data_IF_260762766148
#
_entry.id   IF_260762766148
#
_cell.length_a   1.000
_cell.length_b   1.000
_cell.length_c   1.000
_cell.angle_alpha   90.00
_cell.angle_beta   90.00
_cell.angle_gamma   90.00
#
_symmetry.space_group_name_H-M   'P 1'
#
loop_
_entity.id
_entity.type
_entity.pdbx_description
1 polymer ?
#
# COMPACT_ATOMS: atom_id res chain seq x y z
N UNK A 1 -38.15 -29.18 -22.39
CA UNK A 1 -39.26 -30.34 -21.45
C UNK A 1 -38.29 -31.23 -21.82
N UNK A 2 -37.88 -31.89 -20.79
CA UNK A 2 -37.67 -33.14 -19.98
C UNK A 2 -37.29 -33.30 -18.79
N UNK A 3 -37.99 -33.95 -18.27
CA UNK A 3 -38.05 -33.78 -16.31
C UNK A 3 -36.96 -35.16 -15.95
N UNK A 4 -36.74 -34.41 -14.55
CA UNK A 4 -35.97 -35.30 -13.63
C UNK A 4 -36.36 -35.10 -12.09
N UNK A 5 -37.45 -35.28 -11.89
CA UNK A 5 -37.87 -35.52 -9.97
C UNK A 5 -37.24 -35.98 -9.31
N UNK A 6 -36.51 -35.66 -8.33
CA UNK A 6 -35.58 -36.40 -7.12
C UNK A 6 -36.23 -35.43 -6.06
N UNK A 7 -36.84 -35.89 -4.55
CA UNK A 7 -37.86 -35.56 -3.82
C UNK A 7 -37.11 -34.63 -2.99
N UNK A 8 -38.00 -33.86 -2.33
CA UNK A 8 -38.07 -33.59 -0.71
C UNK A 8 -37.20 -32.54 0.13
N UNK A 9 -36.95 -31.42 -0.83
CA UNK A 9 -36.31 -30.38 0.62
C UNK A 9 -37.48 -29.02 0.24
N UNK A 10 -37.53 -28.37 1.61
CA UNK A 10 -38.10 -27.23 1.90
C UNK A 10 -37.73 -26.31 0.66
N UNK A 11 -38.36 -25.60 -0.58
CA UNK A 11 -38.12 -24.41 -1.62
C UNK A 11 -37.34 -23.35 -1.17
N UNK A 12 -36.54 -22.93 -0.72
CA UNK A 12 -35.56 -21.65 -0.64
C UNK A 12 -36.11 -21.09 -1.52
N UNK A 13 -37.08 -19.75 -1.52
CA UNK A 13 -37.19 -18.49 -2.30
C UNK A 13 -36.03 -17.58 -2.34
N UNK A 14 -34.72 -17.88 -3.04
CA UNK A 14 -33.93 -17.20 -3.16
C UNK A 14 -34.82 -15.71 -3.66
N UNK A 15 -35.34 -14.91 -3.38
CA UNK A 15 -35.40 -13.39 -3.79
C UNK A 15 -34.22 -13.03 -5.02
N UNK A 16 -34.41 -12.97 -6.35
CA UNK A 16 -33.81 -12.14 -7.05
C UNK A 16 -33.53 -10.69 -6.51
N UNK A 17 -31.52 -10.92 -6.19
CA UNK A 17 -31.52 -9.72 -5.67
C UNK A 17 -31.96 -8.51 -6.63
N UNK A 18 -32.19 -7.37 -5.94
CA UNK A 18 -32.74 -6.14 -7.21
C UNK A 18 -31.65 -5.48 -7.55
N UNK A 19 -31.27 -5.85 -9.10
CA UNK A 19 -30.57 -4.96 -9.95
C UNK A 19 -30.72 -4.02 -9.73
N UNK A 20 -29.53 -2.92 -9.42
CA UNK A 20 -29.73 -2.16 -9.10
C UNK A 20 -29.00 -1.10 -10.94
N UNK A 21 -29.94 -0.15 -11.42
CA UNK A 21 -29.85 0.37 -12.57
C UNK A 21 -28.07 0.79 -12.73
N UNK A 22 -28.00 0.69 -13.83
CA UNK A 22 -26.55 1.01 -14.26
C UNK A 22 -27.03 2.65 -14.67
N UNK A 23 -26.79 3.62 -13.85
CA UNK A 23 -26.74 4.92 -14.33
C UNK A 23 -26.19 5.61 -15.04
N UNK A 24 -26.60 5.91 -16.89
CA UNK A 24 -25.66 6.43 -17.36
C UNK A 24 -26.89 7.63 -17.26
N UNK A 25 -25.91 8.84 -16.43
CA UNK A 25 -27.03 9.98 -16.42
C UNK A 25 -25.74 11.05 -15.33
N UNK A 26 -25.54 11.95 -16.22
CA UNK A 26 -25.21 13.57 -15.81
C UNK A 26 -25.75 13.69 -14.78
N UNK A 27 -25.33 14.27 -14.11
CA UNK A 27 -25.88 14.79 -12.73
C UNK A 27 -24.56 15.90 -11.85
N UNK A 28 -24.43 16.95 -12.18
CA UNK A 28 -23.58 17.95 -11.93
C UNK A 28 -22.85 18.14 -10.39
N UNK A 29 -23.48 17.35 -9.42
CA UNK A 29 -22.99 17.27 -8.26
C UNK A 29 -21.55 16.93 -8.04
N UNK A 30 -20.70 17.73 -8.12
CA UNK A 30 -19.25 17.57 -7.60
C UNK A 30 -18.90 16.47 -6.82
N UNK A 31 -18.84 15.15 -7.03
CA UNK A 31 -18.34 14.64 -6.58
C UNK A 31 -17.34 14.64 -5.38
N UNK A 32 -17.74 14.71 -4.21
CA UNK A 32 -16.49 15.03 -2.98
C UNK A 32 -15.49 14.04 -2.79
N UNK A 33 -14.07 15.45 -2.76
CA UNK A 33 -13.06 14.65 -3.45
C UNK A 33 -12.83 13.70 -1.98
N UNK A 34 -12.03 12.39 -2.26
CA UNK A 34 -11.65 11.43 -1.60
C UNK A 34 -10.62 12.54 -0.03
N UNK A 35 -10.42 11.73 0.56
CA UNK A 35 -9.10 12.31 1.85
C UNK A 35 -7.97 12.33 1.02
N UNK A 36 -7.48 10.96 0.64
CA UNK A 36 -6.20 10.25 0.11
C UNK A 36 -6.95 9.56 -0.98
N UNK A 37 -5.86 9.49 -1.75
CA UNK A 37 -5.94 9.12 -3.31
C UNK A 37 -4.46 7.82 -3.62
N UNK A 38 -5.12 7.00 -3.78
CA UNK A 38 -3.86 5.79 -3.75
C UNK A 38 -3.83 5.96 -5.42
N UNK A 39 -2.62 5.41 -5.85
CA UNK A 39 -2.70 5.33 -7.51
C UNK A 39 -1.13 4.16 -7.73
N UNK A 40 -1.36 3.20 -8.32
CA UNK A 40 -0.33 2.54 -9.02
C UNK A 40 -0.81 1.32 -9.65
N UNK A 41 -0.23 0.54 -10.27
CA UNK A 41 -0.42 -0.90 -10.77
C UNK A 41 -1.26 -1.90 -10.21
N UNK A 42 -1.85 -2.85 -10.16
CA UNK A 42 -1.72 -4.08 -9.33
C UNK A 42 -1.55 -5.06 -10.21
N UNK A 43 -0.31 -5.79 -9.05
CA UNK A 43 0.36 -6.57 -9.60
C UNK A 43 -0.03 -8.42 -9.79
N UNK A 44 0.08 -9.02 -11.08
CA UNK A 44 -0.40 -10.61 -10.43
C UNK A 44 0.84 -11.56 -9.84
N UNK A 45 0.83 -11.81 -8.55
CA UNK A 45 1.61 -12.47 -8.05
C UNK A 45 1.73 -13.74 -8.99
N UNK A 46 2.38 -14.99 -9.55
CA UNK A 46 2.33 -16.18 -9.88
C UNK A 46 2.34 -16.65 -8.66
N UNK A 47 1.74 -17.85 -8.39
CA UNK A 47 1.20 -18.42 -7.05
C UNK A 47 0.62 -20.29 -7.11
N UNK A 48 1.07 -21.09 -6.86
CA UNK A 48 0.07 -22.46 -6.84
C UNK A 48 -0.53 -22.81 -5.88
N UNK A 49 -1.21 -21.92 -4.82
CA UNK A 49 -1.65 -21.80 -3.78
C UNK A 49 -3.28 -21.06 -4.28
N UNK A 50 -3.58 -20.48 -5.47
CA UNK A 50 -5.11 -19.40 -6.04
C UNK A 50 -5.26 -20.31 -7.45
N UNK A 51 -6.42 -21.15 -7.69
CA UNK A 51 -7.35 -21.31 -8.71
C UNK A 51 -6.62 -20.43 -9.87
N UNK A 52 -5.95 -19.64 -9.95
CA UNK A 52 -6.20 -18.82 -11.11
C UNK A 52 -4.68 -18.94 -11.54
N UNK A 53 -3.64 -19.59 -10.66
CA UNK A 53 -2.55 -19.10 -10.95
C UNK A 53 -1.46 -18.19 -9.93
N UNK A 54 -2.19 -17.49 -9.62
CA UNK A 54 -1.68 -15.76 -8.88
C UNK A 54 -2.60 -14.96 -8.64
N UNK A 55 -2.61 -13.93 -7.40
CA UNK A 55 -3.07 -13.19 -6.38
C UNK A 55 -3.19 -11.93 -7.01
N UNK A 56 -3.76 -11.31 -6.69
CA UNK A 56 -4.02 -9.65 -7.01
C UNK A 56 -2.90 -8.82 -5.82
N UNK A 57 -1.75 -8.52 -6.14
CA UNK A 57 -1.21 -7.58 -5.17
C UNK A 57 -0.74 -6.28 -5.83
N UNK A 58 0.55 -5.61 -5.96
CA UNK A 58 0.57 -4.31 -5.90
C UNK A 58 0.21 -3.20 -4.53
N UNK A 59 0.90 -2.35 -4.64
CA UNK A 59 0.98 -1.55 -3.65
C UNK A 59 -0.01 -0.74 -3.43
N UNK A 60 -0.50 -0.42 -4.57
CA UNK A 60 -1.98 0.31 -4.54
C UNK A 60 -2.94 -0.23 -4.15
N UNK A 61 -3.18 -1.67 -4.07
CA UNK A 61 -4.46 -2.64 -3.61
C UNK A 61 -4.00 -2.91 -1.89
N UNK A 62 -2.94 -2.80 -1.70
CA UNK A 62 -3.01 -3.04 -0.11
C UNK A 62 -2.89 -1.49 1.02
N UNK A 63 -2.88 -0.29 0.02
CA UNK A 63 -2.68 0.93 1.00
C UNK A 63 -3.98 1.62 0.34
N UNK A 64 -4.61 1.03 -0.43
CA UNK A 64 -5.97 1.49 -0.99
C UNK A 64 -7.13 0.76 0.27
N UNK A 65 -6.96 -0.29 0.59
CA UNK A 65 -7.30 -1.07 1.35
C UNK A 65 -7.29 -0.66 2.81
N UNK A 66 -6.06 -0.41 2.97
CA UNK A 66 -5.48 -0.29 4.36
C UNK A 66 -5.84 1.73 4.68
N UNK A 67 -5.60 2.18 4.28
CA UNK A 67 -6.57 4.09 4.05
C UNK A 67 -8.43 3.61 4.37
N UNK A 68 -8.78 3.00 3.66
CA UNK A 68 -10.32 3.09 3.69
C UNK A 68 -10.55 1.94 5.07
N UNK A 69 -9.98 0.80 5.14
CA UNK A 69 -10.25 0.14 6.97
C UNK A 69 -10.14 0.92 8.35
N UNK A 70 -8.66 2.30 7.83
CA UNK A 70 -8.78 2.98 9.11
C UNK A 70 -9.44 4.34 8.92
N UNK A 71 -10.43 4.36 8.14
CA UNK A 71 -11.69 4.98 8.03
C UNK A 71 -11.30 5.91 7.22
N UNK A 72 -10.34 6.79 6.40
CA UNK A 72 -10.39 7.45 5.25
C UNK A 72 -11.28 7.71 4.35
N UNK A 73 -12.07 8.55 3.97
CA UNK A 73 -12.70 8.48 2.16
C UNK A 73 -11.07 8.29 0.99
N UNK A 74 -11.41 7.19 0.57
CA UNK A 74 -10.06 7.10 0.03
C UNK A 74 -10.87 6.15 -1.25
N UNK A 75 -9.95 7.23 -2.38
CA UNK A 75 -10.47 7.14 -3.94
C UNK A 75 -8.77 6.30 -4.62
N UNK A 76 -8.78 5.16 -5.16
CA UNK A 76 -8.02 4.02 -6.37
C UNK A 76 -7.68 4.47 -7.33
N UNK A 77 -7.02 4.78 -7.76
CA UNK A 77 -6.75 4.69 -9.33
C UNK A 77 -5.70 3.36 -9.67
N UNK A 78 -5.95 2.29 -9.75
CA UNK A 78 -5.74 1.39 -10.33
C UNK A 78 -5.40 0.72 -11.71
N UNK A 79 -4.24 0.83 -12.31
CA UNK A 79 -3.81 0.27 -13.67
C UNK A 79 -3.78 -1.70 -13.19
N UNK A 80 -4.80 -1.87 -14.57
CA UNK A 80 -4.71 -3.22 -14.18
C UNK A 80 -4.79 -3.68 -15.86
N UNK A 81 -4.06 -4.94 -16.13
CA UNK A 81 -4.49 -5.81 -16.98
C UNK A 81 -5.69 -6.66 -17.40
N UNK A 82 -5.91 -6.89 -18.45
CA UNK A 82 -7.01 -7.92 -18.42
C UNK A 82 -7.34 -8.62 -17.60
N UNK A 83 -6.46 -9.97 -16.72
CA UNK A 83 -6.59 -10.68 -16.34
C UNK A 83 -6.74 -10.19 -14.71
N UNK A 84 -6.28 -8.79 -14.27
CA UNK A 84 -6.44 -8.20 -12.79
C UNK A 84 -7.55 -7.82 -12.67
N UNK A 85 -8.26 -7.10 -14.49
CA UNK A 85 -9.65 -6.37 -13.91
C UNK A 85 -10.77 -7.17 -13.44
N UNK A 86 -10.21 -8.72 -13.53
CA UNK A 86 -11.41 -9.53 -13.36
C UNK A 86 -11.33 -9.98 -11.98
N UNK A 87 -10.25 -9.48 -10.92
CA UNK A 87 -9.55 -10.13 -9.74
C UNK A 87 -10.51 -9.47 -8.68
N UNK A 88 -11.44 -10.79 -7.91
CA UNK A 88 -12.49 -10.53 -6.62
C UNK A 88 -11.54 -9.73 -5.88
N UNK A 89 -10.31 -9.35 -5.39
CA UNK A 89 -9.75 -8.23 -4.67
C UNK A 89 -10.26 -7.01 -4.97
N UNK A 90 -10.71 -6.67 -6.35
CA UNK A 90 -10.92 -5.38 -6.29
C UNK A 90 -12.20 -5.52 -5.88
N UNK A 91 -12.99 -6.30 -5.20
CA UNK A 91 -14.48 -6.45 -4.58
C UNK A 91 -14.06 -6.04 -3.24
N UNK A 92 -12.98 -6.64 -2.80
CA UNK A 92 -12.33 -6.39 -1.61
C UNK A 92 -12.25 -4.85 -1.36
N UNK A 93 -11.88 -4.09 -2.28
CA UNK A 93 -11.86 -2.50 -2.22
C UNK A 93 -13.29 -1.75 -2.42
N UNK A 94 -13.57 -1.97 -2.78
CA UNK A 94 -15.24 -1.66 -3.10
C UNK A 94 -16.31 -1.83 -2.01
N UNK A 95 -16.05 -2.98 -1.78
CA UNK A 95 -16.27 -3.39 -0.25
C UNK A 95 -15.99 -2.79 1.32
N UNK A 96 -14.89 -1.93 1.25
CA UNK A 96 -14.44 -1.16 1.92
C UNK A 96 -14.59 -0.09 2.21
N UNK A 97 -15.32 0.55 1.14
CA UNK A 97 -16.14 1.61 0.53
C UNK A 97 -15.02 2.73 -0.19
N UNK A 98 -13.83 1.80 -0.87
CA UNK A 98 -13.05 2.52 -2.07
C UNK A 98 -13.78 2.87 -3.35
N UNK A 99 -13.85 4.05 -3.80
CA UNK A 99 -13.69 4.47 -4.57
C UNK A 99 -12.44 4.19 -5.73
N UNK A 100 -12.93 2.99 -6.50
CA UNK A 100 -11.86 2.18 -7.42
C UNK A 100 -12.23 2.46 -8.86
N UNK A 101 -11.39 3.72 -9.32
CA UNK A 101 -11.17 4.18 -10.81
C UNK A 101 -9.67 2.87 -11.58
N UNK A 102 -10.60 1.69 -12.36
CA UNK A 102 -9.77 1.01 -13.52
C UNK A 102 -9.38 1.53 -13.88
N UNK A 103 -8.02 1.21 -14.57
CA UNK A 103 -7.29 2.52 -15.92
C UNK A 103 -6.69 0.70 -16.60
N UNK A 104 -7.26 0.72 -17.67
CA UNK A 104 -6.98 -0.74 -18.45
C UNK A 104 -5.91 -0.58 -18.90
N UNK A 105 -4.67 -1.14 -18.93
CA UNK A 105 -3.60 -1.21 -19.71
C UNK A 105 -3.39 -2.59 -20.21
N UNK A 106 -2.90 -2.81 -21.44
CA UNK A 106 -2.19 -3.76 -22.60
C UNK A 106 -1.37 -4.81 -21.33
N UNK A 107 -0.15 -4.28 -20.65
CA UNK A 107 0.21 -5.09 -20.01
C UNK A 107 0.04 -4.88 -18.44
N UNK A 108 0.21 -5.46 -17.44
CA UNK A 108 0.33 -5.34 -16.25
C UNK A 108 1.77 -5.57 -15.49
N UNK A 109 1.98 -5.73 -14.33
CA UNK A 109 3.36 -6.26 -13.94
C UNK A 109 3.21 -7.50 -12.96
N UNK A 110 3.70 -8.60 -13.36
CA UNK A 110 3.80 -10.22 -13.09
C UNK A 110 4.97 -10.43 -12.79
N UNK A 111 4.86 -10.98 -11.17
CA UNK A 111 6.07 -11.46 -10.76
C UNK A 111 5.80 -12.92 -10.26
N UNK A 112 6.76 -13.96 -10.24
CA UNK A 112 7.58 -14.77 -9.57
C UNK A 112 8.30 -14.45 -8.54
N UNK A 113 7.30 -15.26 -7.07
CA UNK A 113 8.39 -15.06 -6.16
C UNK A 113 9.12 -16.24 -5.74
N UNK A 114 10.29 -16.38 -5.30
CA UNK A 114 10.85 -17.59 -5.34
C UNK A 114 11.28 -17.43 -4.00
N UNK A 115 10.74 -18.19 -3.14
CA UNK A 115 11.37 -17.92 -1.50
C UNK A 115 12.69 -18.76 -1.01
N UNK A 116 13.80 -18.66 -0.77
CA UNK A 116 14.99 -19.43 -0.65
C UNK A 116 15.76 -19.19 0.46
N UNK A 117 16.69 -19.34 1.35
CA UNK A 117 16.91 -19.11 2.78
C UNK A 117 17.73 -18.06 2.73
N UNK A 118 18.45 -17.21 1.93
CA UNK A 118 18.81 -15.89 1.95
C UNK A 118 17.90 -14.90 1.48
N UNK A 119 16.66 -14.44 1.29
CA UNK A 119 15.87 -14.33 1.18
C UNK A 119 15.35 -14.45 -0.42
N UNK A 120 14.10 -13.45 -0.70
CA UNK A 120 13.24 -13.54 -1.52
C UNK A 120 13.84 -13.08 -3.13
N UNK A 121 13.80 -14.03 -4.08
CA UNK A 121 14.62 -13.73 -5.46
C UNK A 121 12.86 -13.30 -6.23
N UNK A 122 12.72 -12.23 -6.55
CA UNK A 122 11.70 -12.00 -7.63
C UNK A 122 12.39 -12.15 -8.84
N UNK A 123 11.51 -12.74 -9.85
CA UNK A 123 11.55 -12.68 -11.19
C UNK A 123 10.11 -12.27 -12.15
N UNK A 124 10.16 -11.52 -13.06
CA UNK A 124 9.85 -10.29 -13.64
C UNK A 124 9.28 -10.86 -14.78
N UNK A 125 7.94 -11.74 -15.32
CA UNK A 125 7.33 -12.13 -16.16
C UNK A 125 7.03 -11.47 -17.11
N UNK A 126 6.19 -10.02 -16.65
CA UNK A 126 5.76 -9.25 -17.54
C UNK A 126 6.00 -8.10 -16.67
N UNK A 127 6.21 -7.03 -17.83
CA UNK A 127 6.56 -5.07 -17.21
C UNK A 127 5.34 -4.50 -17.25
N UNK A 128 4.38 -3.81 -16.77
CA UNK A 128 3.69 -2.96 -16.37
C UNK A 128 3.80 -1.78 -17.45
N UNK A 129 2.54 -1.45 -18.62
CA UNK A 129 2.23 0.00 -19.26
C UNK A 129 2.14 1.01 -18.26
N UNK A 130 2.45 1.82 -18.36
CA UNK A 130 2.26 3.48 -17.85
C UNK A 130 0.85 3.80 -17.12
N UNK A 131 0.73 3.62 -16.04
CA UNK A 131 -0.55 4.73 -15.93
C UNK A 131 -0.41 5.93 -15.98
N UNK A 132 -1.23 6.39 -16.66
CA UNK A 132 -1.43 7.67 -17.50
C UNK A 132 -1.71 8.93 -16.63
N UNK A 133 -1.41 10.01 -16.41
CA UNK A 133 -1.76 11.15 -15.46
C UNK A 133 -2.98 11.54 -15.78
N UNK A 134 -3.59 11.44 -16.81
CA UNK A 134 -4.90 11.69 -17.38
C UNK A 134 -6.17 10.54 -16.47
N UNK A 135 -5.57 9.80 -16.23
CA UNK A 135 -6.54 8.65 -15.49
C UNK A 135 -7.23 9.81 -14.14
N UNK A 136 -6.54 10.19 -13.47
CA UNK A 136 -7.38 11.64 -12.33
C UNK A 136 -8.21 12.90 -12.84
N UNK A 137 -9.14 12.18 -11.92
CA UNK A 137 -10.44 12.92 -12.43
C UNK A 137 -10.04 14.82 -11.51
N UNK A 138 -10.79 15.69 -12.14
CA UNK A 138 -10.37 16.90 -11.68
C UNK A 138 -11.00 16.98 -10.21
N UNK A 139 -12.07 16.57 -9.79
CA UNK A 139 -12.45 16.04 -8.35
C UNK A 139 -11.51 15.37 -7.38
N UNK A 140 -10.74 14.73 -7.70
CA UNK A 140 -9.96 14.35 -7.17
C UNK A 140 -8.29 14.73 -6.59
N UNK A 141 -7.86 15.52 -7.76
CA UNK A 141 -6.86 16.76 -7.35
C UNK A 141 -6.72 17.22 -6.26
N UNK A 142 -8.29 17.62 -5.26
CA UNK A 142 -8.74 18.26 -4.35
C UNK A 142 -7.87 17.68 -3.31
N UNK A 143 -7.86 16.35 -2.89
CA UNK A 143 -7.39 15.18 -2.33
C UNK A 143 -6.38 15.65 -1.21
N UNK A 144 -6.42 15.79 0.04
CA UNK A 144 -5.52 16.09 1.36
C UNK A 144 -4.60 15.24 1.34
N UNK A 145 -4.42 14.16 1.20
CA UNK A 145 -3.47 12.99 0.42
C UNK A 145 -3.60 12.22 -0.29
N UNK A 146 -1.67 11.30 -1.17
CA UNK A 146 -1.58 10.75 -1.75
C UNK A 146 -0.81 10.04 -1.49
N UNK A 147 -0.95 8.67 -2.13
CA UNK A 147 -0.26 7.14 -2.06
C UNK A 147 0.27 7.01 -3.32
N UNK A 148 1.62 7.54 -3.76
CA UNK A 148 1.95 6.80 -5.22
C UNK A 148 2.83 5.60 -4.61
N UNK A 149 1.79 4.38 -5.08
CA UNK A 149 2.33 3.31 -4.45
C UNK A 149 2.48 2.32 -5.89
N UNK A 150 3.84 2.95 -6.71
CA UNK A 150 4.59 1.70 -8.07
C UNK A 150 4.94 0.76 -7.61
N UNK A 151 5.00 -0.26 -8.41
CA UNK A 151 5.63 -1.07 -8.18
C UNK A 151 6.91 -1.21 -9.46
N UNK A 152 6.82 -0.29 -10.21
CA UNK A 152 8.12 -0.52 -10.91
C UNK A 152 8.11 0.88 -11.66
N UNK A 153 8.64 0.67 -12.67
CA UNK A 153 8.42 2.41 -13.40
C UNK A 153 6.97 2.63 -13.88
N UNK A 154 6.13 2.19 -13.49
CA UNK A 154 4.43 2.37 -14.20
C UNK A 154 3.67 4.04 -13.70
N UNK A 155 4.80 4.38 -12.88
CA UNK A 155 4.13 5.65 -12.88
C UNK A 155 5.29 6.78 -13.40
N UNK A 156 4.57 7.65 -14.66
CA UNK A 156 5.83 8.67 -14.91
C UNK A 156 6.20 9.67 -14.23
N UNK A 157 6.71 10.63 -14.17
CA UNK A 157 7.23 11.66 -13.22
C UNK A 157 5.73 12.61 -13.29
N UNK A 158 5.40 13.05 -14.48
CA UNK A 158 4.56 13.52 -14.30
C UNK A 158 3.24 13.59 -12.97
N UNK A 159 3.28 12.33 -12.54
CA UNK A 159 2.36 11.80 -11.45
C UNK A 159 2.92 13.53 -10.18
N UNK A 160 4.26 13.92 -10.36
CA UNK A 160 4.78 14.82 -9.10
C UNK A 160 4.01 16.08 -9.38
N UNK A 161 3.50 16.35 -9.90
CA UNK A 161 2.64 17.31 -10.50
C UNK A 161 1.10 17.16 -10.57
N UNK A 162 0.40 16.52 -9.69
CA UNK A 162 -0.90 16.11 -9.98
C UNK A 162 -1.12 16.53 -8.29
N UNK A 163 -0.99 16.02 -7.27
CA UNK A 163 -0.66 16.21 -5.84
C UNK A 163 -0.39 17.93 -5.78
N UNK A 164 -1.58 19.05 -5.54
CA UNK A 164 -1.32 20.30 -5.16
C UNK A 164 -0.32 20.55 -3.71
N UNK A 165 0.19 21.58 -3.75
CA UNK A 165 1.18 21.70 -3.14
C UNK A 165 1.14 21.54 -1.26
N UNK A 166 -0.21 21.86 -0.84
CA UNK A 166 -0.50 21.16 0.09
C UNK A 166 -0.90 20.27 0.98
N UNK A 167 -0.95 18.72 -0.26
CA UNK A 167 -1.08 17.77 -0.49
C UNK A 167 0.21 16.88 0.63
N UNK A 168 -0.48 16.14 1.80
CA UNK A 168 0.20 15.25 2.20
C UNK A 168 0.67 13.98 0.85
N UNK A 169 2.00 13.78 0.17
CA UNK A 169 2.75 12.69 -0.72
C UNK A 169 3.38 11.41 -0.19
N UNK A 170 2.90 10.81 -0.01
CA UNK A 170 3.43 8.82 0.48
C UNK A 170 3.75 8.61 -0.78
N UNK A 171 5.14 8.02 -1.42
CA UNK A 171 5.65 7.73 -2.08
C UNK A 171 6.41 5.42 -1.68
N UNK A 172 5.67 4.91 -1.98
CA UNK A 172 6.89 3.64 -1.93
C UNK A 172 7.92 3.39 -3.01
N UNK A 173 8.97 3.72 -2.38
CA UNK A 173 10.28 4.23 -3.19
C UNK A 173 10.65 2.82 -3.79
N UNK A 174 10.48 1.21 -3.18
CA UNK A 174 10.79 0.24 -3.85
C UNK A 174 10.01 0.01 -5.24
N UNK A 175 9.02 0.54 -5.83
CA UNK A 175 8.82 0.60 -7.00
C UNK A 175 9.56 1.69 -8.30
N UNK A 176 10.40 2.31 -7.67
CA UNK A 176 11.12 3.24 -8.09
C UNK A 176 12.30 3.06 -8.60
N UNK A 177 12.75 1.96 -7.54
CA UNK A 177 14.00 1.18 -7.61
C UNK A 177 14.08 0.34 -8.69
N UNK A 178 13.05 -0.23 -9.29
CA UNK A 178 13.18 -1.86 -9.74
C UNK A 178 12.81 -1.16 -11.21
N UNK A 179 13.52 -2.50 -12.17
CA UNK A 179 13.82 -2.12 -14.07
C UNK A 179 13.08 -3.68 -14.03
N UNK A 180 11.85 -3.81 -15.00
CA UNK A 180 11.32 -4.97 -14.87
C UNK A 180 11.81 -5.81 -16.40
N UNK A 181 12.24 -6.62 -16.21
CA UNK A 181 12.44 -7.58 -17.42
C UNK A 181 12.14 -8.99 -18.00
N UNK A 182 11.24 -8.88 -19.16
CA UNK A 182 10.59 -10.03 -19.30
C UNK A 182 11.13 -11.27 -18.99
N UNK A 183 11.01 -12.40 -18.17
CA UNK A 183 11.98 -13.57 -17.53
C UNK A 183 12.81 -13.79 -17.15
N UNK A 184 13.34 -12.24 -16.66
CA UNK A 184 14.68 -12.21 -15.74
C UNK A 184 14.03 -12.10 -14.78
N UNK A 185 14.88 -12.21 -13.63
CA UNK A 185 15.37 -11.24 -12.41
C UNK A 185 14.98 -10.02 -12.01
N UNK A 186 14.17 -9.33 -11.20
CA UNK A 186 14.20 -7.90 -10.77
C UNK A 186 15.18 -7.21 -10.99
N UNK A 187 15.34 -6.29 -11.48
CA UNK A 187 17.51 -5.35 -11.68
C UNK A 187 16.88 -4.68 -10.15
N UNK A 188 17.72 -4.23 -9.90
CA UNK A 188 17.53 -2.85 -8.42
C UNK A 188 18.76 -2.28 -9.32
N UNK A 189 17.87 -0.18 -9.05
CA UNK A 189 18.30 0.64 -9.92
C UNK A 189 19.29 1.50 -8.52
N UNK A 190 20.40 1.96 -9.00
CA UNK A 190 21.00 2.66 -8.21
C UNK A 190 19.51 3.94 -7.23
N UNK A 191 19.38 3.92 -6.26
CA UNK A 191 18.90 5.17 -5.91
C UNK A 191 19.55 6.63 -6.14
N UNK A 192 18.31 7.46 -6.44
CA UNK A 192 18.75 8.81 -6.89
C UNK A 192 17.37 9.83 -6.52
N UNK A 193 17.48 10.96 -7.36
CA UNK A 193 16.40 11.57 -7.13
C UNK A 193 15.33 11.87 -8.49
N UNK A 194 14.02 11.45 -8.32
CA UNK A 194 13.15 11.68 -9.20
C UNK A 194 11.89 13.05 -8.75
N UNK A 195 11.43 13.29 -10.07
CA UNK A 195 9.81 14.24 -9.88
C UNK A 195 9.08 14.04 -8.73
N UNK A 196 8.45 12.19 -8.42
CA UNK A 196 8.25 12.17 -8.03
C UNK A 196 8.72 12.05 -6.36
N UNK A 197 10.13 11.79 -6.00
CA UNK A 197 10.49 12.34 -4.66
C UNK A 197 10.77 13.32 -4.32
N UNK A 198 11.05 14.14 -5.26
CA UNK A 198 11.02 15.57 -5.03
C UNK A 198 9.79 16.06 -4.52
N UNK A 199 8.44 15.51 -4.94
CA UNK A 199 7.54 15.57 -4.89
C UNK A 199 6.97 15.04 -2.92
N UNK A 200 7.80 14.16 -2.92
CA UNK A 200 7.20 13.49 -1.60
C UNK A 200 7.23 14.35 -0.29
N UNK A 201 6.12 14.42 0.93
CA UNK A 201 6.13 14.16 2.01
C UNK A 201 6.76 13.24 3.09
N UNK A 202 6.53 12.16 2.60
CA UNK A 202 6.82 10.51 3.15
C UNK A 202 7.55 9.41 2.46
N UNK A 203 8.45 8.94 2.45
CA UNK A 203 9.16 8.14 1.54
C UNK A 203 9.22 7.11 2.46
N UNK A 204 8.39 5.81 1.90
CA UNK A 204 9.00 4.26 2.31
C UNK A 204 9.43 3.48 1.63
N UNK A 205 10.56 2.63 2.07
CA UNK A 205 11.10 1.47 1.47
C UNK A 205 11.89 0.49 2.49
N UNK A 206 11.62 -0.29 2.24
CA UNK A 206 12.90 -1.56 3.17
C UNK A 206 14.13 -1.70 2.96
N UNK A 207 14.97 -1.82 3.88
CA UNK A 207 16.51 -2.10 3.77
C UNK A 207 16.87 -3.31 2.53
N UNK A 208 16.29 -4.16 2.25
CA UNK A 208 16.09 -5.28 1.54
C UNK A 208 16.41 -4.33 -0.45
N UNK A 209 15.37 -3.41 -0.21
CA UNK A 209 15.26 -2.89 -1.66
C UNK A 209 16.47 -2.19 -2.26
N UNK A 210 17.43 -2.12 -1.35
CA UNK A 210 18.91 -1.41 -1.71
C UNK A 210 19.77 -1.56 -1.10
N UNK A 211 21.03 -1.84 -1.91
CA UNK A 211 22.32 -2.08 -1.46
C UNK A 211 22.82 -2.22 -0.08
N UNK A 212 23.04 -2.64 1.00
CA UNK A 212 23.17 -2.67 2.41
C UNK A 212 24.60 -1.84 2.66
N UNK A 213 25.36 -1.29 1.41
CA UNK A 213 26.97 -0.36 1.83
C UNK A 213 26.29 1.26 1.77
N UNK A 214 25.18 0.81 0.77
CA UNK A 214 24.44 2.51 0.68
C UNK A 214 24.03 3.24 1.91
N UNK A 215 24.91 4.94 2.31
CA UNK A 215 24.85 4.95 3.48
C UNK A 215 23.50 5.72 3.41
N UNK A 216 22.25 5.69 4.37
CA UNK A 216 21.48 6.11 4.55
C UNK A 216 21.54 7.72 4.29
N UNK A 217 22.51 8.77 4.31
CA UNK A 217 22.12 9.94 4.18
C UNK A 217 22.28 10.21 2.64
N UNK A 218 22.87 9.49 2.40
CA UNK A 218 22.87 9.40 0.13
C UNK A 218 21.39 8.64 -0.47
N UNK A 219 20.62 8.18 0.66
CA UNK A 219 19.20 7.95 0.65
C UNK A 219 18.37 8.96 0.38
N UNK A 220 18.85 9.96 2.05
CA UNK A 220 18.00 11.11 2.47
C UNK A 220 18.16 11.78 1.51
N UNK A 221 19.41 12.22 0.82
CA UNK A 221 19.89 13.47 -0.09
C UNK A 221 18.95 13.10 -1.01
N UNK A 222 18.66 11.93 -2.21
CA UNK A 222 17.76 11.99 -2.93
C UNK A 222 16.36 12.70 -3.04
N UNK A 223 15.81 12.74 -1.94
CA UNK A 223 14.64 13.04 -1.27
C UNK A 223 14.52 14.77 -0.97
N UNK A 224 13.19 15.27 -0.95
CA UNK A 224 13.15 16.61 -1.11
C UNK A 224 13.47 17.46 0.56
N UNK A 225 13.93 18.32 0.42
CA UNK A 225 14.04 18.64 1.97
C UNK A 225 13.07 18.45 2.41
N UNK A 226 13.77 18.44 3.99
CA UNK A 226 11.92 18.28 4.81
C UNK A 226 11.80 17.00 4.97
N UNK A 227 11.67 16.07 4.00
CA UNK A 227 10.95 14.90 3.50
C UNK A 227 10.83 13.73 4.85
N UNK A 228 10.10 13.19 5.23
CA UNK A 228 10.40 11.88 5.91
C UNK A 228 10.47 10.50 5.27
N UNK A 229 11.93 10.18 5.81
CA UNK A 229 12.11 8.92 5.01
C UNK A 229 11.90 7.51 6.38
N UNK A 230 11.30 6.80 5.82
CA UNK A 230 10.61 5.60 7.06
C UNK A 230 11.75 4.13 6.01
N UNK A 231 12.86 3.70 6.45
CA UNK A 231 12.58 2.74 6.20
C UNK A 231 12.60 1.39 7.33
N UNK A 232 12.05 0.39 6.62
CA UNK A 232 11.44 -0.97 7.19
C UNK A 232 12.68 -2.04 7.59
N UNK A 233 12.96 -2.69 8.78
CA UNK A 233 13.99 -3.81 8.36
C UNK A 233 12.98 -5.18 9.24
N UNK A 234 12.03 -5.43 8.58
CA UNK A 234 11.05 -6.56 9.22
C UNK A 234 10.57 -6.49 10.34
N UNK A 235 11.12 -8.23 11.44
CA UNK A 235 10.82 -7.87 12.65
C UNK A 235 12.05 -7.19 13.77
N UNK A 236 12.75 -6.26 12.65
CA UNK A 236 13.71 -5.48 13.77
C UNK A 236 12.64 -3.65 14.16
N UNK A 237 11.77 -3.60 12.89
CA UNK A 237 11.38 -2.47 13.24
C UNK A 237 11.53 -1.89 12.13
N UNK A 238 12.34 -0.83 12.55
CA UNK A 238 13.09 0.10 11.30
C UNK A 238 13.30 1.83 11.93
N UNK A 239 13.74 2.85 11.31
CA UNK A 239 14.30 3.89 10.99
C UNK A 239 13.32 4.83 10.74
N UNK A 240 12.95 5.97 11.35
CA UNK A 240 12.64 7.01 10.85
C UNK A 240 13.91 8.14 10.61
N UNK A 241 13.95 8.66 9.27
CA UNK A 241 15.17 9.62 9.07
C UNK A 241 14.14 11.26 8.70
N UNK A 242 14.98 12.44 9.09
CA UNK A 242 14.39 13.61 8.82
C UNK A 242 15.44 13.97 8.96
N UNK A 243 15.68 15.68 8.51
CA UNK A 243 16.54 16.34 8.45
C UNK A 243 16.60 17.84 7.41
N UNK A 244 17.58 18.37 7.56
CA UNK A 244 17.62 20.12 6.92
C UNK A 244 18.75 19.74 6.01
N UNK A 245 18.34 20.51 4.98
CA UNK A 245 18.99 20.65 3.59
C UNK A 245 20.49 20.65 3.97
N UNK A 246 21.22 19.13 3.33
CA UNK A 246 22.45 19.07 3.35
C UNK A 246 23.59 18.99 4.25
N UNK A 247 22.61 18.87 5.20
CA UNK A 247 24.06 19.28 7.05
C UNK A 247 23.53 18.20 7.72
N UNK A 248 22.31 16.99 8.11
CA UNK A 248 22.49 16.27 8.92
C UNK A 248 21.18 15.49 8.58
N UNK A 249 21.33 13.99 9.00
CA UNK A 249 19.79 13.46 8.90
C UNK A 249 19.77 12.53 10.42
N UNK A 250 19.07 13.15 11.34
CA UNK A 250 18.40 12.60 12.43
C UNK A 250 17.94 11.33 12.11
N UNK A 251 18.04 10.00 12.76
CA UNK A 251 17.57 8.77 12.54
C UNK A 251 17.39 8.84 13.88
N UNK A 252 15.60 8.23 14.40
CA UNK A 252 15.32 7.22 15.37
C UNK A 252 14.71 5.75 14.70
N UNK A 253 15.12 5.12 15.83
CA UNK A 253 14.52 4.09 15.64
C UNK A 253 13.08 4.00 16.09
N UNK A 254 12.21 3.20 15.92
CA UNK A 254 10.51 2.73 15.98
C UNK A 254 11.32 1.07 16.21
N UNK A 255 10.32 -0.04 17.70
CA UNK A 255 9.92 -0.82 17.58
C UNK A 255 9.22 -1.89 16.57
N UNK A 256 9.98 -3.14 16.37
CA UNK A 256 8.96 -3.82 15.62
C UNK A 256 7.25 -3.90 16.84
N UNK A 257 6.01 -3.99 16.11
CA UNK A 257 5.14 -4.88 17.20
C UNK A 257 5.33 -6.34 16.37
N UNK A 258 5.08 -7.32 16.98
CA UNK A 258 5.28 -8.50 17.05
C UNK A 258 3.75 -9.02 16.42
N UNK A 259 4.03 -9.63 15.38
CA UNK A 259 2.68 -10.76 14.45
C UNK A 259 2.67 -12.09 15.60
N UNK A 260 1.45 -12.72 16.02
CA UNK A 260 1.02 -14.03 16.08
C UNK A 260 1.70 -14.80 15.65
N UNK A 261 1.24 -14.79 14.19
CA UNK A 261 1.64 -15.62 13.51
C UNK A 261 2.34 -15.20 12.28
N UNK A 262 3.12 -15.63 11.21
CA UNK A 262 3.59 -15.62 9.92
C UNK A 262 2.78 -16.27 9.09
N UNK A 263 1.99 -15.86 8.02
CA UNK A 263 1.02 -16.60 7.38
C UNK A 263 1.43 -16.07 5.74
N UNK A 264 1.44 -15.24 5.85
CA UNK A 264 1.75 -13.83 4.46
C UNK A 264 2.86 -13.03 4.29
N UNK A 265 4.19 -12.76 3.95
CA UNK A 265 4.78 -11.54 4.16
C UNK A 265 4.49 -10.42 3.25
N UNK A 266 3.64 -10.73 2.01
CA UNK A 266 2.98 -9.79 1.13
C UNK A 266 2.78 -8.71 1.29
N UNK A 267 2.85 -7.50 1.56
CA UNK A 267 2.15 -6.55 1.30
C UNK A 267 2.59 -5.31 2.82
N UNK A 268 3.19 -5.95 3.72
CA UNK A 268 3.52 -5.65 5.02
C UNK A 268 3.91 -4.26 5.02
N UNK A 269 4.74 -3.87 3.94
CA UNK A 269 5.58 -2.55 3.91
C UNK A 269 4.53 -1.65 3.21
N UNK A 270 2.88 -2.02 2.25
CA UNK A 270 2.69 -0.90 1.69
C UNK A 270 1.66 -0.60 3.04
N UNK A 271 1.59 -1.77 3.68
CA UNK A 271 0.11 -1.59 4.53
C UNK A 271 0.93 -0.26 6.13
N UNK A 272 2.32 -0.82 6.05
CA UNK A 272 2.60 0.08 7.15
C UNK A 272 2.85 1.52 6.65
N UNK A 273 3.54 1.62 4.93
CA UNK A 273 3.56 3.24 4.64
C UNK A 273 1.82 3.88 4.60
N UNK A 274 1.24 3.05 4.08
CA UNK A 274 -0.08 3.61 3.87
C UNK A 274 -1.01 4.10 5.31
N UNK A 275 -0.52 3.13 6.53
CA UNK A 275 -0.99 3.46 7.70
C UNK A 275 -0.36 4.77 8.50
N UNK A 276 1.27 4.80 8.21
CA UNK A 276 1.68 5.93 8.28
C UNK A 276 1.10 7.13 7.94
N UNK A 277 0.80 7.18 6.54
CA UNK A 277 0.70 7.85 5.64
C UNK A 277 -1.08 8.66 6.10
N UNK A 278 -1.62 7.85 6.44
CA UNK A 278 -2.81 7.84 7.20
C UNK A 278 -2.92 8.75 8.10
N UNK A 279 -2.59 8.24 9.13
CA UNK A 279 -2.06 9.19 10.26
C UNK A 279 -1.81 10.34 10.03
N UNK A 280 -0.74 10.55 9.41
CA UNK A 280 0.00 12.10 8.78
C UNK A 280 -1.42 12.87 8.18
N UNK A 281 -2.53 12.56 7.49
CA UNK A 281 -3.52 13.18 6.66
C UNK A 281 -4.61 13.42 7.48
N UNK A 282 -4.66 12.47 8.26
CA UNK A 282 -5.70 12.50 9.34
C UNK A 282 -5.06 12.57 11.19
N UNK A 283 -4.94 13.38 11.28
CA UNK A 283 -3.98 13.37 13.03
C UNK A 283 -5.05 12.56 13.78
N UNK A 284 -6.31 12.94 13.88
CA UNK A 284 -7.50 12.21 14.92
C UNK A 284 -7.36 10.78 14.60
N UNK A 285 -6.84 9.86 14.04
CA UNK A 285 -6.43 8.52 13.98
C UNK A 285 -5.78 8.08 15.12
N UNK A 286 -4.67 9.20 15.59
CA UNK A 286 -3.73 9.10 16.44
C UNK A 286 -3.83 9.87 17.65
N UNK A 287 -5.44 10.14 17.65
CA UNK A 287 -5.55 11.23 18.89
C UNK A 287 -4.55 12.83 18.96
N UNK A 288 -3.95 13.19 17.67
CA UNK A 288 -3.30 14.33 17.63
C UNK A 288 -1.80 13.61 18.42
N UNK A 289 -1.17 12.24 18.67
CA UNK A 289 -0.26 11.92 19.02
C UNK A 289 1.14 11.86 18.22
N UNK A 290 1.36 12.41 16.64
CA UNK A 290 2.15 12.40 16.34
C UNK A 290 3.53 12.65 16.67
N UNK A 291 3.80 13.42 17.83
CA UNK A 291 4.89 13.63 17.94
C UNK A 291 5.30 12.74 19.06
N UNK A 292 4.08 11.77 20.12
CA UNK A 292 4.63 11.02 20.54
C UNK A 292 5.19 9.81 20.09
N UNK A 293 5.38 9.12 18.42
CA UNK A 293 5.34 8.56 17.95
C UNK A 293 4.00 7.44 17.58
N UNK A 294 2.82 8.03 17.84
CA UNK A 294 1.72 7.40 17.88
C UNK A 294 1.24 7.01 16.29
N UNK A 295 1.71 7.38 15.46
CA UNK A 295 1.67 7.59 13.78
C UNK A 295 2.60 6.04 13.56
N UNK A 296 3.93 5.73 13.91
CA UNK A 296 4.77 4.71 13.49
C UNK A 296 4.42 3.60 14.71
N UNK A 297 3.60 3.85 15.87
CA UNK A 297 2.90 2.67 16.56
C UNK A 297 1.78 2.12 15.39
N UNK A 298 0.58 3.15 15.05
CA UNK A 298 -0.20 2.46 14.23
C UNK A 298 -0.02 1.79 13.21
N UNK A 299 0.91 2.38 13.15
CA UNK A 299 2.02 1.41 11.04
C UNK A 299 2.63 0.42 11.52
N UNK A 300 3.30 0.08 12.96
CA UNK A 300 3.73 -1.09 12.74
C UNK A 300 3.13 -2.05 13.44
N UNK A 301 1.67 -1.70 13.88
CA UNK A 301 0.27 -2.20 14.45
C UNK A 301 -0.24 -2.88 13.16
N UNK A 302 -0.50 -2.13 12.03
CA UNK A 302 -0.84 -2.51 10.74
C UNK A 302 -0.25 -3.27 10.39
N UNK A 303 0.98 -3.28 10.15
CA UNK A 303 1.91 -4.14 9.78
C UNK A 303 1.81 -5.54 9.61
N UNK A 304 2.03 -5.44 11.31
CA UNK A 304 2.19 -6.75 12.25
C UNK A 304 0.75 -7.56 11.28
N UNK A 305 -0.39 -7.23 11.65
CA UNK A 305 -1.74 -7.63 11.56
C UNK A 305 -1.74 -8.35 10.28
N UNK A 306 -1.38 -7.58 9.28
CA UNK A 306 -1.21 -8.24 7.51
C UNK A 306 -0.73 -9.25 7.52
N UNK A 307 0.86 -9.76 8.08
CA UNK A 307 1.35 -10.81 8.02
C UNK A 307 0.40 -12.03 8.71
N UNK A 308 -0.64 -11.79 9.38
CA UNK A 308 -1.11 -12.88 9.64
C UNK A 308 -2.40 -13.62 9.05
N UNK A 309 -2.31 -12.77 7.92
CA UNK A 309 -3.68 -13.89 7.01
C UNK A 309 -2.87 -13.77 5.32
N UNK A 310 -3.31 -14.15 4.54
CA UNK A 310 -3.39 -14.49 2.82
C UNK A 310 -3.58 -13.33 2.09
N UNK A 311 -2.87 -12.68 1.69
CA UNK A 311 -2.48 -11.33 0.38
C UNK A 311 -3.03 -10.06 1.27
N UNK A 312 -4.31 -9.36 0.64
CA UNK A 312 -4.75 -8.77 1.16
C UNK A 312 -6.18 -8.85 2.00
N UNK A 313 -6.14 -10.55 2.02
CA UNK A 313 -7.43 -10.54 3.43
C UNK A 313 -6.61 -10.28 4.50
N UNK A 314 -5.58 -10.50 4.74
CA UNK A 314 -4.51 -9.79 5.76
C UNK A 314 -5.28 -8.47 6.66
N UNK A 315 -5.23 -7.52 5.76
CA UNK A 315 -5.71 -5.82 5.83
C UNK A 315 -6.03 -5.85 6.97
N UNK A 316 -5.97 -5.20 8.10
CA UNK A 316 -6.76 -5.10 9.62
C UNK A 316 -7.82 -4.28 9.35
N UNK A 317 -8.74 -4.25 9.94
CA UNK A 317 -9.70 -3.50 10.46
C UNK A 317 -8.87 -2.05 11.57
N UNK A 318 -9.54 -0.64 11.10
CA UNK A 318 -9.05 0.07 12.72
C UNK A 318 -9.50 -0.50 14.18
N UNK A 319 -10.40 -1.29 14.19
CA UNK A 319 -10.63 -2.35 15.99
C UNK A 319 -9.24 -2.96 16.08
N UNK A 320 -9.17 -4.15 15.09
CA UNK A 320 -7.74 -4.84 14.95
C UNK A 320 -6.52 -4.03 15.52
N UNK A 321 -5.99 -3.27 14.35
CA UNK A 321 -4.76 -2.14 14.26
C UNK A 321 -5.19 -1.17 15.95
N UNK A 322 -6.34 -1.07 16.61
CA UNK A 322 -6.22 -0.21 18.18
C UNK A 322 -6.04 -0.98 18.97
N UNK A 323 -6.27 -2.55 18.83
CA UNK A 323 -6.19 -3.19 19.44
C UNK A 323 -4.62 -3.93 19.65
N UNK A 324 -3.60 -3.76 18.78
CA UNK A 324 -2.26 -4.21 18.59
C UNK A 324 -1.61 -3.31 19.37
N UNK A 325 -2.18 -1.85 18.94
CA UNK A 325 -1.48 -1.00 19.55
C UNK A 325 -1.53 -0.61 20.80
N UNK A 326 -2.63 -0.62 21.75
CA UNK A 326 -2.86 -1.00 22.96
C UNK A 326 -1.86 -2.16 23.60
N UNK A 327 -2.02 -3.56 23.23
CA UNK A 327 -1.17 -4.89 23.10
C UNK A 327 0.40 -4.31 23.01
N UNK A 328 0.83 -3.48 22.36
CA UNK A 328 2.35 -3.02 22.05
C UNK A 328 2.56 -2.07 22.92
N UNK A 329 1.96 -1.24 23.24
CA UNK A 329 1.90 0.16 24.28
C UNK A 329 2.26 -0.69 25.79
N UNK A 330 1.66 -1.43 26.19
CA UNK A 330 1.37 -2.29 27.56
C UNK A 330 3.31 -2.87 27.31
N UNK A 331 3.59 -3.54 26.48
CA UNK A 331 4.78 -4.11 26.39
C UNK A 331 5.83 -3.23 26.44
N UNK A 332 5.85 -2.48 25.35
CA UNK A 332 7.13 -1.09 25.48
C UNK A 332 6.81 -0.38 26.74
N UNK A 333 5.99 -0.22 27.88
CA UNK A 333 6.00 0.18 29.01
C UNK A 333 6.83 -0.71 29.91
N UNK A 334 6.53 -2.29 29.70
CA UNK A 334 7.46 -2.99 30.62
C UNK A 334 8.57 -3.50 30.91
N UNK A 335 9.47 -3.05 29.33
CA UNK A 335 10.37 -3.28 29.29
C UNK A 335 11.39 -1.63 29.15
N UNK A 336 10.61 -0.84 29.10
CA UNK A 336 10.96 -0.03 29.76
C UNK A 336 11.16 0.28 31.49
N UNK A 337 10.29 -0.07 31.93
CA UNK A 337 10.14 -0.48 33.16
C UNK A 337 11.00 -1.32 33.45
N UNK A 338 11.43 -2.27 33.45
CA UNK A 338 12.32 -3.81 33.50
C UNK A 338 14.14 -3.21 33.48
N UNK A 339 14.19 -2.33 32.87
CA UNK A 339 15.44 -1.49 32.26
C UNK A 339 16.09 -0.51 33.41
N UNK A 340 15.42 -0.28 34.55
CA UNK A 340 16.58 0.40 35.62
C UNK A 340 17.17 -0.43 36.51
N UNK A 341 18.70 -0.07 36.71
CA UNK A 341 19.22 -0.53 37.26
C UNK A 341 19.06 -0.03 39.03
#
# INVERSE_FOLDING_TARGET
MRSGRGPGGPAVYVRPGRRLPVTDGRNGGREPAPDVVVVGAAARDITDDDPRGWRLGGGVSYSALTTARLGLRTGAIVGVDAAAAEAHELDLLRDAGVDVRLVRLERGPVFVNIERPEGRLQLSRERSDPVPVTAVTPGWREARGWILAPVAAELPDGWASVPRDRAVVAVGWQGLLRDLQPGRAVRHLAPGPTPILRRADLVGLSRDDVDRDIPLIELYRALRPGALLAITQGDRGGLIGDGIEGQSLHLRHYPAVPSHAIVDPTGAGDVFLAALAAARIEPRLVGGRIAQGFDLLLAAAAASLVLEGPGMLGVPSRDAVRRRMAEAAVRIAAEQGSGRP
#
